data_IF_995135099259
#
_entry.id   IF_995135099259
#
_cell.length_a   1.000
_cell.length_b   1.000
_cell.length_c   1.000
_cell.angle_alpha   90.00
_cell.angle_beta   90.00
_cell.angle_gamma   90.00
#
_symmetry.space_group_name_H-M   'P 1'
#
loop_
_entity.id
_entity.type
_entity.pdbx_description
1 polymer ?
#
# COMPACT_ATOMS: atom_id res chain seq x y z
N UNK A 1 79.87 36.35 -18.16
CA UNK A 1 79.80 34.60 -18.54
C UNK A 1 78.88 34.39 -17.14
N UNK A 2 77.55 34.64 -16.95
CA UNK A 2 76.53 34.44 -16.34
C UNK A 2 75.30 34.53 -17.19
N UNK A 3 74.18 33.92 -16.86
CA UNK A 3 72.99 33.52 -17.38
C UNK A 3 73.50 32.35 -18.46
N UNK A 4 72.87 31.23 -17.59
CA UNK A 4 72.25 29.87 -18.53
C UNK A 4 71.93 28.70 -17.55
N UNK A 5 71.38 29.06 -16.48
CA UNK A 5 71.16 27.67 -15.39
C UNK A 5 69.69 28.36 -15.06
N UNK A 6 69.44 29.26 -15.04
CA UNK A 6 67.62 29.74 -14.79
C UNK A 6 66.42 29.69 -15.42
N UNK A 7 66.60 28.87 -16.80
CA UNK A 7 65.49 28.25 -17.23
C UNK A 7 65.12 26.99 -17.93
N UNK A 8 66.12 26.01 -16.89
CA UNK A 8 65.72 24.63 -16.73
C UNK A 8 64.85 24.12 -15.52
N UNK A 9 64.73 24.58 -14.76
CA UNK A 9 64.07 24.04 -13.59
C UNK A 9 63.15 24.80 -13.05
N UNK A 10 62.14 25.32 -14.05
CA UNK A 10 60.91 26.03 -13.87
C UNK A 10 59.85 25.12 -14.90
N UNK A 11 59.99 24.49 -15.72
CA UNK A 11 59.44 23.56 -16.80
C UNK A 11 59.21 22.10 -16.31
N UNK A 12 59.88 21.87 -15.27
CA UNK A 12 59.87 20.30 -14.68
C UNK A 12 58.94 20.40 -13.94
N UNK A 13 58.85 21.57 -12.44
CA UNK A 13 57.58 21.43 -11.54
C UNK A 13 56.42 21.76 -11.88
N UNK A 14 56.03 22.58 -13.05
CA UNK A 14 54.60 22.53 -13.75
C UNK A 14 54.05 21.25 -14.25
N UNK A 15 54.53 20.37 -14.41
CA UNK A 15 54.45 18.61 -14.78
C UNK A 15 54.10 17.99 -14.26
N UNK A 16 54.62 17.93 -12.93
CA UNK A 16 53.95 16.93 -11.63
C UNK A 16 53.19 17.15 -10.16
N UNK A 17 52.76 18.83 -10.86
CA UNK A 17 51.65 18.80 -10.43
C UNK A 17 50.28 18.59 -11.09
N UNK A 18 50.08 18.20 -12.51
CA UNK A 18 49.27 17.86 -13.12
C UNK A 18 48.95 16.33 -13.18
N UNK A 19 49.94 15.55 -12.74
CA UNK A 19 50.40 14.13 -12.16
C UNK A 19 49.51 13.53 -10.82
N UNK A 20 49.18 14.69 -10.25
CA UNK A 20 48.52 14.00 -9.24
C UNK A 20 47.05 14.11 -8.99
N UNK A 21 46.22 14.62 -10.18
CA UNK A 21 44.76 14.47 -10.23
C UNK A 21 44.82 13.25 -11.73
N UNK A 22 44.60 12.21 -11.33
CA UNK A 22 44.26 11.05 -12.37
C UNK A 22 44.30 9.79 -12.11
N UNK A 23 44.40 9.51 -10.48
CA UNK A 23 43.92 7.67 -10.33
C UNK A 23 42.37 7.94 -8.43
N UNK A 24 41.59 8.65 -8.58
CA UNK A 24 40.59 8.03 -8.32
C UNK A 24 39.75 7.63 -9.65
N UNK A 25 40.31 6.31 -9.63
CA UNK A 25 39.18 5.38 -10.35
C UNK A 25 38.18 4.75 -9.93
N UNK A 26 37.47 6.18 -10.01
CA UNK A 26 35.73 5.89 -9.72
C UNK A 26 35.45 4.85 -11.39
N UNK A 27 35.43 3.90 -10.46
CA UNK A 27 34.55 2.64 -11.05
C UNK A 27 33.39 3.23 -10.94
N UNK A 28 32.79 3.96 -11.29
CA UNK A 28 31.37 4.17 -11.63
C UNK A 28 30.98 2.66 -12.56
N UNK A 29 30.77 1.52 -12.26
CA UNK A 29 29.84 0.73 -12.52
C UNK A 29 28.58 1.61 -12.83
N UNK A 30 27.96 1.73 -14.10
CA UNK A 30 26.63 2.59 -14.68
C UNK A 30 26.26 1.19 -14.09
N UNK A 31 25.83 0.74 -13.13
CA UNK A 31 24.80 -0.09 -13.27
C UNK A 31 23.77 0.35 -13.56
N UNK A 32 23.27 0.30 -14.69
CA UNK A 32 22.00 0.83 -15.09
C UNK A 32 20.82 0.17 -14.33
N UNK A 33 20.78 0.55 -12.97
CA UNK A 33 19.91 0.14 -12.07
C UNK A 33 18.65 1.50 -12.99
N UNK A 34 17.35 0.59 -13.84
CA UNK A 34 16.64 0.99 -13.82
C UNK A 34 15.68 1.69 -12.72
N UNK A 35 15.62 3.21 -12.46
CA UNK A 35 15.12 3.49 -11.16
C UNK A 35 14.04 2.73 -10.61
N UNK A 36 14.35 1.82 -9.08
CA UNK A 36 13.38 0.83 -9.18
C UNK A 36 11.98 1.44 -8.42
N UNK A 37 10.84 1.69 -9.43
CA UNK A 37 10.06 2.64 -9.19
C UNK A 37 9.30 1.51 -8.27
N UNK A 38 8.17 1.91 -7.66
CA UNK A 38 7.19 1.43 -6.96
C UNK A 38 7.07 0.36 -6.12
N UNK A 39 7.51 0.57 -4.78
CA UNK A 39 7.22 -0.76 -3.49
C UNK A 39 6.53 -1.53 -3.68
N UNK A 40 6.15 -2.72 -3.61
CA UNK A 40 5.05 -4.07 -3.71
C UNK A 40 3.33 -3.38 -2.65
N UNK A 41 3.04 -3.61 -3.48
CA UNK A 41 1.69 -2.99 -2.96
C UNK A 41 0.72 -4.27 -2.61
N UNK A 42 0.06 -4.80 -1.37
CA UNK A 42 -0.69 -5.67 -1.02
C UNK A 42 -1.79 -5.42 0.17
N UNK A 43 -3.16 -5.80 -0.46
CA UNK A 43 -3.93 -5.36 1.33
C UNK A 43 -5.23 -6.31 1.22
N UNK A 44 -5.91 -5.93 2.34
CA UNK A 44 -6.82 -6.77 2.65
C UNK A 44 -8.25 -6.01 2.46
N UNK A 45 -8.88 -5.91 1.81
CA UNK A 45 -10.33 -5.69 1.74
C UNK A 45 -11.27 -6.84 2.18
N UNK A 46 -11.99 -6.13 2.95
CA UNK A 46 -13.73 -6.28 3.23
C UNK A 46 -14.97 -6.93 2.34
N UNK A 47 -14.74 -7.84 1.52
CA UNK A 47 -15.85 -7.70 0.45
C UNK A 47 -17.27 -7.04 1.20
N UNK A 48 -18.03 -6.10 0.38
CA UNK A 48 -19.60 -5.97 0.62
C UNK A 48 -20.30 -6.46 0.22
N UNK A 49 -19.80 -7.86 -0.67
CA UNK A 49 -21.06 -8.34 -1.66
C UNK A 49 -21.98 -9.30 -0.64
N UNK A 50 -22.83 -9.82 -0.67
CA UNK A 50 -23.33 -10.39 -0.02
C UNK A 50 -23.72 -11.87 -0.93
N UNK A 51 -22.90 -12.83 -0.55
CA UNK A 51 -22.93 -14.63 -1.59
C UNK A 51 -23.18 -14.96 -0.81
N UNK A 52 -24.22 -16.31 -1.34
CA UNK A 52 -23.78 -17.78 -0.83
C UNK A 52 -24.73 -17.76 0.95
N UNK A 53 -24.99 -16.80 1.22
CA UNK A 53 -25.00 -16.30 2.66
C UNK A 53 -23.75 -15.73 3.58
N UNK A 54 -23.13 -15.51 2.84
CA UNK A 54 -21.78 -15.34 3.73
C UNK A 54 -21.93 -13.55 3.39
N UNK A 55 -21.05 -13.18 4.36
CA UNK A 55 -20.84 -11.62 4.47
C UNK A 55 -19.29 -11.20 4.99
N UNK A 56 -18.90 -10.18 4.55
CA UNK A 56 -17.70 -9.79 4.99
C UNK A 56 -16.30 -10.73 4.44
N UNK A 57 -16.54 -11.33 3.60
CA UNK A 57 -15.41 -12.06 3.01
C UNK A 57 -14.50 -11.48 2.67
N UNK A 58 -13.09 -11.84 2.94
CA UNK A 58 -11.94 -11.34 3.32
C UNK A 58 -10.93 -11.17 1.56
N UNK A 59 -10.89 -10.53 1.03
CA UNK A 59 -10.42 -10.52 -0.20
C UNK A 59 -8.81 -9.71 0.08
N UNK A 60 -8.04 -10.97 -1.13
CA UNK A 60 -6.67 -10.07 -0.78
C UNK A 60 -5.96 -9.03 -2.29
N UNK A 61 -5.52 -8.58 -2.43
CA UNK A 61 -5.20 -7.12 -3.60
C UNK A 61 -3.91 -7.00 -3.60
N UNK A 62 -3.31 -7.39 -4.84
CA UNK A 62 -1.78 -6.78 -4.55
C UNK A 62 -1.83 -5.99 -6.15
N UNK A 63 -0.47 -5.63 -6.29
CA UNK A 63 0.48 -4.54 -7.30
C UNK A 63 1.73 -4.36 -7.18
N UNK A 64 2.45 -5.80 -7.75
CA UNK A 64 3.98 -5.76 -7.79
C UNK A 64 4.47 -5.66 -9.63
N UNK A 65 5.46 -4.73 -8.92
CA UNK A 65 6.72 -4.19 -10.67
C UNK A 65 7.03 -5.54 -10.50
N UNK A 66 7.96 -5.85 -9.61
CA UNK A 66 8.90 -6.97 -9.82
C UNK A 66 8.58 -8.29 -9.30
N UNK A 67 7.24 -8.81 -10.16
CA UNK A 67 6.80 -9.98 -10.35
C UNK A 67 7.82 -11.08 -10.16
N UNK A 68 7.89 -12.15 -9.65
CA UNK A 68 8.20 -13.54 -9.71
C UNK A 68 7.42 -14.57 -9.32
N UNK A 69 7.30 -15.10 -10.94
CA UNK A 69 5.87 -16.16 -10.55
C UNK A 69 6.38 -17.45 -9.85
N UNK A 70 5.31 -17.91 -9.14
CA UNK A 70 5.18 -18.76 -7.89
C UNK A 70 5.41 -18.18 -6.63
N UNK A 71 5.84 -16.66 -6.33
CA UNK A 71 5.74 -16.23 -5.23
C UNK A 71 4.05 -15.92 -4.35
N UNK A 72 4.55 -16.26 -2.87
CA UNK A 72 2.59 -16.83 -2.19
C UNK A 72 2.88 -15.21 -1.60
N UNK A 73 1.20 -15.18 -1.25
CA UNK A 73 0.31 -14.72 -0.78
C UNK A 73 -0.17 -14.86 0.24
N UNK A 74 0.33 -15.09 1.37
CA UNK A 74 -0.16 -15.42 2.60
C UNK A 74 -1.07 -14.85 3.93
N UNK A 75 -2.16 -14.97 4.24
CA UNK A 75 -3.08 -14.62 4.93
C UNK A 75 -2.88 -15.26 6.67
N UNK A 76 -2.65 -14.29 7.20
CA UNK A 76 -2.51 -14.68 8.82
C UNK A 76 -2.95 -14.06 9.38
N UNK A 77 -3.47 -14.92 10.42
CA UNK A 77 -3.98 -14.82 12.03
C UNK A 77 -3.26 -13.77 13.13
N UNK A 78 -3.76 -12.60 13.47
CA UNK A 78 -2.69 -11.93 14.12
C UNK A 78 -2.46 -12.55 15.67
N UNK A 79 -3.29 -13.42 15.90
CA UNK A 79 -3.66 -13.83 17.36
C UNK A 79 -3.32 -15.15 17.40
N UNK A 80 -3.71 -15.68 16.74
CA UNK A 80 -3.07 -17.09 16.42
C UNK A 80 -1.69 -17.54 15.65
N UNK A 81 -1.01 -16.19 14.88
CA UNK A 81 0.50 -16.67 13.98
C UNK A 81 0.00 -17.46 13.23
N UNK A 82 -1.42 -18.31 12.82
CA UNK A 82 -1.07 -19.40 11.83
C UNK A 82 -1.43 -18.60 10.30
N UNK A 83 -0.92 -19.45 9.37
CA UNK A 83 -1.55 -19.20 7.91
C UNK A 83 -3.18 -19.57 7.52
N UNK A 84 -3.56 -18.65 7.46
CA UNK A 84 -5.31 -19.08 7.50
C UNK A 84 -5.76 -19.59 5.74
N UNK A 85 -4.89 -18.66 4.72
CA UNK A 85 -5.18 -18.60 3.48
C UNK A 85 -3.75 -18.40 2.61
N UNK A 86 -3.32 -19.38 1.64
CA UNK A 86 -2.66 -19.05 1.10
C UNK A 86 -2.70 -19.50 -0.54
N UNK A 87 -2.47 -17.98 -1.11
CA UNK A 87 -2.49 -18.27 -2.68
C UNK A 87 -1.06 -17.60 -3.63
N UNK A 88 -1.24 -19.02 -4.58
CA UNK A 88 0.38 -18.73 -5.68
C UNK A 88 -0.10 -17.75 -6.55
N UNK A 89 0.62 -16.31 -6.66
CA UNK A 89 0.49 -15.72 -7.44
C UNK A 89 0.38 -15.88 -8.77
N UNK A 90 -0.52 -15.67 -9.98
CA UNK A 90 -0.18 -15.83 -11.65
C UNK A 90 0.25 -14.53 -12.13
N UNK A 91 -0.09 -13.61 -11.86
CA UNK A 91 0.04 -12.33 -12.30
C UNK A 91 0.45 -11.19 -11.72
N UNK A 92 1.20 -10.23 -12.10
CA UNK A 92 1.79 -9.22 -11.11
C UNK A 92 1.02 -7.80 -10.54
N UNK A 93 -0.80 -8.17 -10.67
CA UNK A 93 -1.50 -7.22 -10.29
C UNK A 93 -3.04 -8.24 -10.32
N UNK A 94 -3.49 -8.19 -9.39
CA UNK A 94 -4.85 -8.67 -8.82
C UNK A 94 -5.99 -8.44 -7.70
N UNK A 95 -6.95 -9.47 -7.30
CA UNK A 95 -7.46 -9.91 -5.83
C UNK A 95 -7.74 -11.08 -6.43
N UNK A 96 -8.00 -11.74 -5.11
CA UNK A 96 -8.40 -13.15 -4.63
C UNK A 96 -9.61 -12.93 -3.91
N UNK A 97 -10.66 -13.79 -3.96
CA UNK A 97 -11.49 -13.37 -2.65
C UNK A 97 -10.82 -14.93 -1.74
N UNK A 98 -11.08 -15.06 -0.32
CA UNK A 98 -10.73 -15.73 -0.05
C UNK A 98 -12.13 -16.75 0.60
N UNK A 99 -12.27 -17.68 1.43
CA UNK A 99 -13.13 -17.93 2.13
C UNK A 99 -13.60 -18.09 3.69
N UNK A 100 -12.83 -16.86 3.97
CA UNK A 100 -12.73 -16.42 5.43
C UNK A 100 -13.46 -15.32 5.66
N UNK A 101 -14.24 -15.43 6.09
CA UNK A 101 -15.34 -14.34 6.56
C UNK A 101 -15.24 -13.47 7.80
N UNK A 102 -14.84 -12.28 7.89
CA UNK A 102 -14.70 -11.22 8.93
C UNK A 102 -15.25 -11.21 9.75
N UNK A 103 -15.78 -11.38 11.33
CA UNK A 103 -16.20 -11.30 12.27
C UNK A 103 -16.23 -9.72 12.79
N UNK A 104 -17.09 -9.06 13.18
CA UNK A 104 -16.51 -7.83 13.89
C UNK A 104 -16.76 -8.45 15.62
N UNK A 105 -15.64 -8.25 15.57
CA UNK A 105 -15.71 -8.36 17.03
C UNK A 105 -16.38 -7.18 18.66
N UNK A 106 -16.67 -7.52 19.46
CA UNK A 106 -17.46 -6.65 20.47
C UNK A 106 -16.13 -5.56 21.30
N UNK A 107 -15.41 -4.63 20.06
CA UNK A 107 -13.88 -4.20 20.47
C UNK A 107 -14.83 -3.04 20.53
N UNK A 108 -14.81 -2.17 21.31
CA UNK A 108 -14.47 -0.54 21.11
C UNK A 108 -13.88 -0.32 19.56
N UNK A 109 -14.38 0.42 18.88
CA UNK A 109 -13.65 1.09 17.78
C UNK A 109 -13.55 2.70 18.74
N UNK A 110 -12.39 3.24 18.35
CA UNK A 110 -11.49 4.11 18.51
C UNK A 110 -10.71 4.95 17.25
N UNK A 111 -11.06 6.77 17.51
CA UNK A 111 -10.61 7.30 15.94
C UNK A 111 -9.16 7.04 16.22
N UNK A 112 -8.53 6.39 16.82
CA UNK A 112 -7.23 5.54 16.78
C UNK A 112 -6.85 4.49 15.67
N UNK A 113 -6.13 4.62 14.94
CA UNK A 113 -5.31 3.34 13.97
C UNK A 113 -5.09 2.30 14.60
N UNK A 114 -5.77 1.09 14.64
CA UNK A 114 -5.77 0.08 14.98
C UNK A 114 -5.44 -1.45 14.72
N UNK A 115 -4.75 -2.10 14.75
CA UNK A 115 -3.86 -3.46 14.21
C UNK A 115 -5.76 -4.40 14.17
N UNK A 116 -5.99 -4.67 13.56
CA UNK A 116 -7.43 -5.87 13.57
C UNK A 116 -6.42 -7.50 13.45
N UNK A 117 -7.98 -8.28 13.55
CA UNK A 117 -6.66 -9.35 13.53
C UNK A 117 -6.21 -10.80 12.29
N UNK A 118 -6.47 -9.94 11.84
CA UNK A 118 -5.79 -10.19 10.35
C UNK A 118 -4.23 -9.48 9.52
N UNK A 119 -3.43 -9.72 9.04
CA UNK A 119 -2.05 -9.37 8.28
C UNK A 119 -1.88 -10.44 6.92
N UNK A 120 -1.33 -10.08 6.05
CA UNK A 120 -0.95 -10.17 4.29
C UNK A 120 0.80 -10.32 4.62
N UNK A 121 1.08 -11.38 4.05
CA UNK A 121 2.84 -11.57 3.54
C UNK A 121 2.43 -11.87 2.39
N UNK A 122 3.72 -11.36 1.85
CA UNK A 122 4.08 -11.40 0.13
C UNK A 122 5.58 -12.18 0.89
N UNK A 123 5.66 -13.27 -0.07
CA UNK A 123 6.85 -14.29 0.16
C UNK A 123 7.23 -14.81 -1.33
N UNK A 124 8.55 -14.79 -1.31
CA UNK A 124 9.61 -14.93 -2.38
C UNK A 124 8.59 -16.66 -2.90
N UNK A 125 8.65 -17.30 -2.10
CA UNK A 125 8.15 -18.72 -1.53
C UNK A 125 7.74 -19.18 -0.70
N UNK A 126 6.73 -20.25 -0.18
CA UNK A 126 5.89 -21.06 0.78
C UNK A 126 6.79 -20.67 2.31
N UNK A 127 8.11 -21.17 2.08
CA UNK A 127 9.38 -21.36 3.04
C UNK A 127 10.07 -20.16 2.57
N UNK A 128 10.15 -19.12 2.13
CA UNK A 128 11.08 -17.94 1.90
C UNK A 128 10.83 -16.97 2.62
N UNK A 129 11.69 -16.14 2.90
CA UNK A 129 11.81 -14.45 3.63
C UNK A 129 10.04 -13.98 2.96
N UNK A 130 9.70 -13.15 4.01
CA UNK A 130 8.67 -12.40 4.14
C UNK A 130 9.60 -11.16 3.27
N UNK A 131 8.60 -10.94 2.19
CA UNK A 131 8.92 -9.26 1.54
C UNK A 131 8.59 -8.41 1.41
N UNK A 132 7.15 -8.11 2.01
CA UNK A 132 6.45 -6.92 2.42
C UNK A 132 5.09 -7.48 3.22
N UNK A 133 4.86 -7.34 4.15
CA UNK A 133 3.05 -7.38 4.97
C UNK A 133 2.32 -6.19 4.79
N UNK A 134 1.10 -6.28 5.04
CA UNK A 134 0.09 -5.27 5.12
C UNK A 134 -0.87 -6.04 6.22
N UNK A 135 -1.51 -4.90 7.10
CA UNK A 135 -2.52 -5.16 8.40
C UNK A 135 -3.40 -5.01 8.11
N UNK A 136 -4.03 -6.13 8.35
CA UNK A 136 -6.07 -5.29 8.40
C UNK A 136 -6.38 -4.13 9.57
N UNK A 137 -6.67 -2.78 9.20
CA UNK A 137 -6.42 -2.11 10.18
C UNK A 137 -7.64 -0.85 10.45
N UNK A 138 -7.82 -0.45 11.33
CA UNK A 138 -9.10 0.81 11.49
C UNK A 138 -8.63 1.98 11.18
N UNK A 139 -9.58 3.27 10.77
CA UNK A 139 -9.26 4.35 10.94
C UNK A 139 -8.58 4.69 9.30
N UNK A 140 -8.61 4.25 8.54
CA UNK A 140 -8.01 4.76 7.30
C UNK A 140 -7.57 6.22 7.36
N UNK A 141 -5.66 6.07 7.90
CA UNK A 141 -5.54 7.80 7.51
C UNK A 141 -5.06 7.83 6.28
N UNK A 142 -5.62 7.53 5.22
CA UNK A 142 -5.16 7.57 3.52
C UNK A 142 -4.25 9.03 3.28
N UNK A 143 -5.20 9.91 3.86
CA UNK A 143 -4.35 11.55 3.40
C UNK A 143 -3.49 11.51 4.20
N UNK A 144 -3.03 11.50 5.20
CA UNK A 144 -1.58 11.58 6.11
C UNK A 144 -0.57 10.32 5.44
N UNK A 145 -1.10 9.26 5.27
CA UNK A 145 -0.37 7.82 4.78
C UNK A 145 0.40 8.73 3.23
N UNK A 146 -0.37 9.00 2.71
CA UNK A 146 -0.05 9.52 1.39
C UNK A 146 0.22 11.28 1.57
N UNK A 147 0.52 11.85 2.79
CA UNK A 147 0.97 13.26 2.46
C UNK A 147 2.09 13.97 1.26
N UNK A 148 3.14 13.16 1.58
CA UNK A 148 3.91 13.55 0.53
C UNK A 148 3.73 13.72 -0.92
N UNK A 149 2.61 13.02 -1.35
CA UNK A 149 2.21 13.27 -2.54
C UNK A 149 0.61 14.05 -2.89
N UNK A 150 -0.05 13.81 -1.67
CA UNK A 150 -1.44 14.73 -1.75
C UNK A 150 -1.11 16.55 -1.28
N UNK A 151 -0.34 16.64 -0.46
CA UNK A 151 0.42 17.77 -0.25
C UNK A 151 0.62 18.94 -1.23
N UNK A 152 0.86 18.15 -2.40
CA UNK A 152 1.16 19.28 -3.43
C UNK A 152 0.29 19.34 -4.42
N UNK A 153 -1.10 18.42 -4.27
CA UNK A 153 -2.58 18.72 -4.84
C UNK A 153 -3.12 19.76 -4.19
N UNK A 154 -4.15 20.73 -5.01
CA UNK A 154 -4.73 21.29 -4.44
C UNK A 154 -5.99 20.50 -3.89
N UNK A 155 -7.31 20.89 -3.26
CA UNK A 155 -8.36 20.09 -3.30
C UNK A 155 -9.39 19.56 -4.31
N UNK A 156 -9.06 20.66 -5.66
CA UNK A 156 -9.79 20.64 -6.34
C UNK A 156 -8.83 19.41 -7.50
N UNK A 157 -7.30 18.90 -7.57
CA UNK A 157 -7.03 18.12 -8.13
C UNK A 157 -7.05 17.15 -7.52
N UNK A 158 -8.01 16.54 -5.99
CA UNK A 158 -7.87 15.39 -5.69
C UNK A 158 -8.91 14.77 -5.85
N UNK A 159 -9.03 13.51 -6.21
CA UNK A 159 -10.45 12.80 -6.35
C UNK A 159 -10.65 12.37 -4.67
N UNK A 160 -11.35 13.24 -4.07
CA UNK A 160 -11.75 13.01 -2.38
C UNK A 160 -13.08 12.23 -2.53
N UNK A 161 -13.55 11.26 -1.82
CA UNK A 161 -14.82 10.04 -1.56
C UNK A 161 -15.32 11.35 -0.47
N UNK A 162 -17.15 11.52 -1.32
CA UNK A 162 -17.57 12.12 -0.45
C UNK A 162 -19.21 11.17 -0.80
N UNK A 163 -20.04 11.24 0.46
CA UNK A 163 -21.32 10.69 0.34
C UNK A 163 -22.49 11.76 0.37
N UNK A 164 -23.39 11.10 -0.40
CA UNK A 164 -24.66 12.16 -0.42
C UNK A 164 -25.91 12.00 0.64
N UNK A 165 -25.88 13.13 0.69
CA UNK A 165 -27.08 13.14 1.99
C UNK A 165 -26.40 12.47 3.16
N UNK A 166 -25.06 12.59 3.96
CA UNK A 166 -24.80 11.84 5.04
C UNK A 166 -25.39 11.82 5.91
N UNK A 167 -26.36 12.13 6.42
CA UNK A 167 -27.41 12.32 7.80
C UNK A 167 -28.17 11.68 7.12
N UNK A 168 -28.55 10.81 6.06
CA UNK A 168 -29.76 9.54 5.73
C UNK A 168 -29.26 8.83 5.89
N UNK A 169 -29.30 8.50 7.20
CA UNK A 169 -28.86 6.92 7.57
C UNK A 169 -30.36 6.59 9.09
N UNK A 170 -30.29 5.47 9.25
CA UNK A 170 -31.52 5.23 9.87
C UNK A 170 -30.46 3.89 10.85
N UNK A 171 -31.14 3.35 12.13
CA UNK A 171 -30.32 1.92 12.74
C UNK A 171 -31.76 1.40 11.63
N UNK A 172 -30.98 -0.37 11.38
CA UNK A 172 -32.06 -0.81 10.86
C UNK A 172 -33.17 -1.15 11.37
N UNK A 173 -34.49 -1.08 11.30
CA UNK A 173 -35.84 -1.52 11.88
C UNK A 173 -36.12 -2.78 11.56
N UNK A 174 -36.26 -3.57 12.31
CA UNK A 174 -36.82 -5.07 11.75
C UNK A 174 -38.33 -5.22 11.39
N UNK A 175 -39.02 -4.27 11.18
CA UNK A 175 -40.48 -4.48 11.25
C UNK A 175 -40.56 -4.02 9.51
N UNK A 176 -39.65 -4.14 8.47
CA UNK A 176 -39.42 -4.16 6.92
C UNK A 176 -39.24 -2.56 6.08
N UNK A 177 -38.80 -2.75 4.85
CA UNK A 177 -38.49 -1.73 4.00
C UNK A 177 -40.10 -0.47 4.18
N UNK A 178 -39.64 0.61 5.42
CA UNK A 178 -40.71 1.62 5.04
C UNK A 178 -40.45 2.81 3.55
N UNK A 179 -41.56 3.44 3.65
CA UNK A 179 -41.40 4.36 2.34
C UNK A 179 -40.47 5.43 2.80
N UNK A 180 -40.14 5.89 3.97
CA UNK A 180 -38.70 6.51 4.32
C UNK A 180 -37.50 6.31 4.14
N UNK A 181 -37.31 5.02 4.39
CA UNK A 181 -36.02 4.14 4.04
C UNK A 181 -36.06 4.06 2.72
N UNK A 182 -36.90 3.57 1.95
CA UNK A 182 -36.97 3.72 0.28
C UNK A 182 -36.00 4.94 -0.41
N UNK A 183 -37.11 5.78 0.06
CA UNK A 183 -36.78 7.35 -0.73
C UNK A 183 -36.01 8.39 -0.12
N UNK A 184 -35.62 7.90 1.42
CA UNK A 184 -34.96 9.31 1.98
C UNK A 184 -33.63 8.80 2.19
N UNK A 185 -33.07 7.65 2.52
CA UNK A 185 -32.13 7.35 3.19
C UNK A 185 -31.30 6.87 2.00
N UNK A 186 -30.23 7.30 2.18
CA UNK A 186 -29.06 7.35 1.26
C UNK A 186 -27.51 6.57 1.47
N UNK A 187 -27.43 6.48 2.80
CA UNK A 187 -26.23 5.59 3.72
C UNK A 187 -27.31 4.33 4.25
N UNK A 188 -26.31 3.75 4.58
CA UNK A 188 -26.67 2.23 5.77
C UNK A 188 -26.40 2.10 6.62
N UNK A 189 -25.36 2.85 6.65
CA UNK A 189 -24.44 2.77 8.47
C UNK A 189 -24.28 4.54 9.19
N UNK A 190 -24.46 4.97 10.17
CA UNK A 190 -23.93 6.12 10.96
C UNK A 190 -22.24 6.56 10.67
N UNK A 191 -21.79 7.72 10.40
CA UNK A 191 -20.66 8.23 10.60
C UNK A 191 -19.08 7.68 11.71
N UNK A 192 -19.70 6.85 12.08
CA UNK A 192 -19.35 6.08 12.91
C UNK A 192 -18.64 4.66 12.61
N UNK A 193 -19.17 4.18 11.38
CA UNK A 193 -19.25 3.14 10.78
C UNK A 193 -17.77 1.97 11.02
N UNK A 194 -17.44 1.44 11.89
CA UNK A 194 -16.16 0.40 12.36
C UNK A 194 -15.73 -0.38 11.07
N UNK A 195 -14.72 -0.64 10.39
CA UNK A 195 -14.43 -1.49 8.95
C UNK A 195 -13.80 -1.13 8.04
N UNK A 196 -14.30 0.26 7.02
CA UNK A 196 -13.51 0.48 6.45
C UNK A 196 -12.25 0.71 5.75
N UNK A 197 -11.23 -0.59 5.71
CA UNK A 197 -9.81 -0.24 5.62
C UNK A 197 -9.31 -0.14 4.33
N UNK A 198 -10.16 -0.19 3.41
CA UNK A 198 -10.55 1.00 2.20
C UNK A 198 -11.90 1.13 1.72
N UNK A 199 -12.46 1.91 1.11
CA UNK A 199 -13.48 2.84 0.12
C UNK A 199 -13.03 1.90 -1.07
N UNK A 200 -14.12 1.21 -1.09
CA UNK A 200 -14.72 0.40 -2.09
C UNK A 200 -15.79 1.53 -3.00
N UNK A 201 -15.58 1.60 -4.30
CA UNK A 201 -16.45 2.66 -4.61
C UNK A 201 -17.15 1.66 -5.63
N UNK A 202 -18.40 1.54 -5.52
CA UNK A 202 -19.23 0.90 -6.83
C UNK A 202 -18.84 2.28 -7.95
N UNK A 203 -18.33 1.70 -8.77
CA UNK A 203 -18.69 2.59 -10.73
C UNK A 203 -19.12 1.57 -11.25
N UNK A 204 -20.11 1.85 -10.92
CA UNK A 204 -21.46 1.11 -12.43
C UNK A 204 -21.81 2.52 -13.29
N UNK A 205 -20.47 2.51 -14.05
CA UNK A 205 -20.75 2.99 -15.52
C UNK A 205 -20.72 1.82 -16.93
#
# INVERSE_FOLDING_TARGET
MFSAIANLKLSIFLSLLFILFCNVSETSSEVNTKPKCKKPFIDILISPVFANNETNILELIWSLEDFVPGTMLILMNSKTKKAEYEYKLTNPTGFVSTNISYKITNTTYGFKKQALDYYVELKASASGPVICSSNMETNPTWMQDNAAVLSKLSIREMFIPGTHDSGASTEEDDNGEQRVQKYVMTQVSHYTAPGFTHMTFWSNI
#
